data_IF_855061311693
#
_entry.id   IF_855061311693
#
_cell.length_a   1.000
_cell.length_b   1.000
_cell.length_c   1.000
_cell.angle_alpha   90.00
_cell.angle_beta   90.00
_cell.angle_gamma   90.00
#
_symmetry.space_group_name_H-M   'P 1'
#
loop_
_entity.id
_entity.type
_entity.pdbx_description
1 polymer ?
#
# COMPACT_ATOMS: atom_id res chain seq x y z
N UNK A 1 66.07 -45.75 68.17
CA UNK A 1 65.80 -44.54 67.13
C UNK A 1 64.96 -45.92 66.12
N UNK A 2 64.35 -45.17 65.61
CA UNK A 2 63.14 -44.25 65.79
C UNK A 2 61.23 -44.90 64.84
N UNK A 3 60.64 -44.99 65.76
CA UNK A 3 59.12 -45.01 65.61
C UNK A 3 58.41 -44.27 64.54
N UNK A 4 58.10 -45.03 63.27
CA UNK A 4 57.64 -44.45 62.15
C UNK A 4 56.08 -44.52 62.80
N UNK A 5 55.14 -43.44 63.13
CA UNK A 5 53.82 -42.96 63.20
C UNK A 5 53.19 -42.75 61.77
N UNK A 6 52.31 -43.69 61.42
CA UNK A 6 51.39 -43.62 60.32
C UNK A 6 50.39 -42.26 60.88
N UNK A 7 50.38 -41.06 60.33
CA UNK A 7 49.34 -40.20 60.27
C UNK A 7 48.03 -40.70 59.68
N UNK A 8 46.94 -40.35 60.36
CA UNK A 8 45.54 -40.54 59.86
C UNK A 8 44.93 -39.48 59.30
N UNK A 9 44.72 -39.36 57.96
CA UNK A 9 44.02 -38.22 57.46
C UNK A 9 42.70 -38.53 57.67
N UNK A 10 42.47 -37.60 58.35
CA UNK A 10 40.86 -37.31 58.76
C UNK A 10 39.50 -37.24 57.68
N UNK A 11 38.65 -38.46 57.71
CA UNK A 11 38.06 -38.23 56.56
C UNK A 11 36.58 -37.09 56.64
N UNK A 12 36.58 -37.11 56.09
CA UNK A 12 35.25 -35.95 55.50
C UNK A 12 34.18 -36.24 55.98
N UNK A 13 33.63 -35.53 57.35
CA UNK A 13 32.59 -36.38 58.09
C UNK A 13 31.37 -36.13 57.36
N UNK A 14 30.51 -37.19 57.39
CA UNK A 14 29.27 -37.89 56.74
C UNK A 14 28.37 -35.73 56.86
N UNK A 15 28.47 -35.32 57.45
CA UNK A 15 28.05 -34.23 57.82
C UNK A 15 28.42 -33.27 56.78
N UNK A 16 29.26 -32.45 56.73
CA UNK A 16 30.59 -32.11 55.64
C UNK A 16 30.04 -32.21 54.27
N UNK A 17 30.31 -33.92 54.29
CA UNK A 17 29.32 -34.19 53.00
C UNK A 17 28.35 -33.63 52.56
N UNK A 18 27.82 -33.66 53.38
CA UNK A 18 26.16 -33.65 53.10
C UNK A 18 25.92 -32.05 52.82
N UNK A 19 26.55 -31.20 53.45
CA UNK A 19 26.64 -29.67 53.07
C UNK A 19 27.09 -29.73 52.10
N UNK A 20 27.97 -30.11 51.37
CA UNK A 20 29.01 -29.50 50.11
C UNK A 20 27.86 -30.16 48.81
N UNK A 21 27.15 -30.91 49.15
CA UNK A 21 26.50 -31.82 48.35
C UNK A 21 25.20 -31.19 48.26
N UNK A 22 24.53 -30.60 49.80
CA UNK A 22 23.28 -29.73 49.53
C UNK A 22 23.58 -28.23 48.85
N UNK A 23 24.92 -27.63 48.77
CA UNK A 23 25.50 -26.26 48.73
C UNK A 23 25.35 -26.47 46.76
N UNK A 24 26.50 -27.51 46.37
CA UNK A 24 26.40 -27.76 45.35
C UNK A 24 25.00 -28.12 44.34
N UNK A 25 23.92 -28.94 44.61
CA UNK A 25 22.75 -29.01 44.45
C UNK A 25 21.93 -27.76 44.32
N UNK A 26 22.04 -26.56 45.44
CA UNK A 26 21.54 -25.57 45.40
C UNK A 26 22.18 -24.52 44.49
N UNK A 27 23.71 -24.72 44.11
CA UNK A 27 24.41 -23.89 43.17
C UNK A 27 23.78 -24.44 41.60
N UNK A 28 23.61 -25.92 41.54
CA UNK A 28 23.25 -26.41 40.58
C UNK A 28 21.80 -26.32 39.97
N UNK A 29 20.98 -25.98 40.75
CA UNK A 29 19.63 -25.33 40.70
C UNK A 29 19.21 -23.63 40.11
N UNK A 30 20.67 -22.98 41.29
CA UNK A 30 20.33 -21.74 41.29
C UNK A 30 20.67 -21.60 39.29
N UNK A 31 22.01 -22.26 38.99
CA UNK A 31 22.62 -22.21 37.54
C UNK A 31 21.63 -22.47 36.47
N UNK A 32 20.29 -23.87 37.13
CA UNK A 32 19.97 -23.80 36.03
C UNK A 32 19.07 -23.24 36.15
N UNK A 33 18.36 -22.27 36.90
CA UNK A 33 17.80 -21.43 37.17
C UNK A 33 17.80 -19.98 36.37
N UNK A 34 19.54 -20.23 36.32
CA UNK A 34 19.79 -18.79 35.79
C UNK A 34 20.62 -18.64 34.12
N UNK A 35 20.18 -20.03 33.35
CA UNK A 35 20.20 -19.98 32.10
C UNK A 35 19.05 -19.23 31.68
N UNK A 36 19.73 -17.79 31.68
CA UNK A 36 19.09 -17.22 30.79
C UNK A 36 18.48 -17.73 29.14
N UNK A 37 17.08 -17.63 29.15
CA UNK A 37 16.73 -17.72 27.76
C UNK A 37 17.38 -17.03 26.30
N UNK A 38 18.21 -17.73 25.61
CA UNK A 38 19.29 -17.13 24.70
C UNK A 38 17.99 -16.16 24.00
N UNK A 39 18.20 -15.23 23.58
CA UNK A 39 17.34 -14.24 22.65
C UNK A 39 17.83 -14.90 21.14
N UNK A 40 16.48 -15.34 20.43
CA UNK A 40 16.36 -15.45 18.96
C UNK A 40 15.68 -15.03 18.09
N UNK A 41 15.75 -14.71 17.23
CA UNK A 41 14.66 -13.92 16.21
C UNK A 41 14.51 -14.45 14.73
N UNK A 42 13.37 -15.17 14.36
CA UNK A 42 13.09 -15.81 12.91
C UNK A 42 12.31 -14.88 12.40
N UNK A 43 12.05 -14.81 10.97
CA UNK A 43 11.20 -14.27 9.80
C UNK A 43 11.01 -15.20 9.23
N UNK A 44 9.31 -14.75 8.87
CA UNK A 44 9.09 -15.43 7.35
C UNK A 44 8.05 -14.05 6.66
N UNK A 45 8.27 -14.49 5.64
CA UNK A 45 8.82 -15.54 4.23
C UNK A 45 10.18 -15.05 4.91
N UNK A 46 10.95 -16.70 4.14
CA UNK A 46 12.93 -16.06 4.27
C UNK A 46 13.14 -15.45 2.94
N UNK A 47 12.50 -16.23 2.40
CA UNK A 47 12.74 -15.83 0.29
C UNK A 47 11.34 -14.92 0.07
N UNK A 48 11.69 -14.15 -0.91
CA UNK A 48 10.01 -13.76 -2.00
C UNK A 48 11.15 -13.14 -3.23
N UNK A 49 10.20 -13.17 -4.10
CA UNK A 49 10.51 -12.43 -5.58
C UNK A 49 9.70 -11.36 -5.82
N UNK A 50 10.03 -10.49 -6.03
CA UNK A 50 9.14 -9.11 -5.91
C UNK A 50 9.18 -8.22 -7.61
N UNK A 51 8.10 -7.66 -8.27
CA UNK A 51 8.50 -6.81 -9.05
C UNK A 51 9.10 -5.76 -8.39
N UNK A 52 9.69 -4.38 -9.01
CA UNK A 52 9.95 -3.23 -8.29
C UNK A 52 8.76 -2.63 -7.99
N UNK A 53 8.27 -1.87 -7.11
CA UNK A 53 7.20 -0.95 -6.63
C UNK A 53 6.43 -2.03 -5.63
N UNK A 54 6.23 -3.24 -5.55
CA UNK A 54 5.67 -3.98 -5.37
C UNK A 54 5.90 -4.38 -3.55
N UNK A 55 4.44 -4.62 -2.74
CA UNK A 55 4.69 -4.54 -1.46
C UNK A 55 4.85 -5.80 -1.17
N UNK A 56 5.24 -6.12 0.07
CA UNK A 56 5.53 -7.93 0.82
C UNK A 56 5.22 -7.72 2.32
N UNK A 57 4.48 -8.34 2.90
CA UNK A 57 4.70 -8.19 4.18
C UNK A 57 5.56 -9.17 4.63
N UNK A 58 6.34 -9.21 6.05
CA UNK A 58 7.27 -10.11 6.38
C UNK A 58 6.72 -9.92 7.94
N UNK A 59 6.56 -11.21 8.82
CA UNK A 59 6.82 -11.38 9.97
C UNK A 59 7.86 -11.77 10.93
N UNK A 60 8.64 -11.46 11.88
CA UNK A 60 9.33 -11.43 12.89
C UNK A 60 8.76 -12.11 14.08
N UNK A 61 9.61 -13.24 14.57
CA UNK A 61 9.29 -13.77 15.62
C UNK A 61 10.29 -13.75 16.66
N UNK A 62 10.46 -13.24 18.51
CA UNK A 62 11.22 -12.69 18.93
C UNK A 62 11.34 -13.67 20.21
N UNK A 63 12.15 -14.71 20.36
CA UNK A 63 12.41 -15.37 21.75
C UNK A 63 13.27 -15.62 22.64
N UNK A 64 13.28 -16.14 23.42
CA UNK A 64 13.84 -15.79 24.86
C UNK A 64 14.21 -14.35 25.55
N UNK A 65 13.07 -13.90 25.59
CA UNK A 65 12.68 -11.91 26.30
C UNK A 65 11.25 -11.57 26.44
N UNK A 66 11.65 -10.90 27.36
CA UNK A 66 10.04 -10.17 27.00
C UNK A 66 10.03 -9.35 26.65
N UNK A 67 10.98 -8.44 25.81
CA UNK A 67 11.21 -7.57 24.90
C UNK A 67 11.17 -7.90 23.73
N UNK A 68 9.95 -8.38 22.72
CA UNK A 68 10.06 -8.97 21.48
C UNK A 68 9.94 -7.96 20.22
N UNK A 69 10.32 -6.81 20.63
CA UNK A 69 10.76 -5.80 19.80
C UNK A 69 11.27 -6.09 18.39
N UNK A 70 11.13 -5.03 17.33
CA UNK A 70 12.41 -5.50 16.27
C UNK A 70 12.61 -3.97 15.45
N UNK A 71 13.61 -4.04 15.23
CA UNK A 71 13.90 -3.13 14.17
C UNK A 71 14.05 -3.20 12.79
N UNK A 72 13.24 -3.01 12.03
CA UNK A 72 13.67 -3.14 10.99
C UNK A 72 14.04 -2.68 9.59
N UNK A 73 15.32 -3.32 9.01
CA UNK A 73 16.16 -2.63 8.41
C UNK A 73 16.30 -3.23 6.84
N UNK A 74 16.71 -2.61 5.52
CA UNK A 74 17.32 -3.23 4.33
C UNK A 74 18.16 -2.93 4.39
N UNK A 75 19.32 -3.41 3.60
CA UNK A 75 20.70 -4.06 3.35
C UNK A 75 21.20 -2.93 4.34
N UNK A 76 20.77 -3.67 5.95
CA UNK A 76 21.55 -2.77 7.14
C UNK A 76 20.78 -1.28 7.20
N UNK A 77 20.53 -0.73 6.67
CA UNK A 77 19.72 0.66 6.37
C UNK A 77 18.69 0.49 7.62
N UNK A 78 18.11 1.17 8.68
CA UNK A 78 17.12 1.12 9.16
C UNK A 78 15.82 1.92 8.30
N UNK A 79 14.95 0.80 8.45
CA UNK A 79 13.58 1.55 7.23
C UNK A 79 14.31 1.60 5.54
N UNK A 80 15.17 1.30 5.27
CA UNK A 80 15.43 0.80 4.32
C UNK A 80 15.49 2.82 3.41
N UNK A 81 16.12 2.41 2.03
CA UNK A 81 16.17 3.64 1.20
C UNK A 81 15.81 3.41 -0.23
N UNK A 82 15.39 4.79 -1.26
CA UNK A 82 15.13 4.26 -2.59
C UNK A 82 15.82 3.77 -3.19
N UNK A 83 17.06 2.88 -2.92
CA UNK A 83 17.83 2.37 -4.17
C UNK A 83 17.73 1.02 -3.56
N UNK A 84 17.24 0.66 -2.37
CA UNK A 84 17.32 -0.93 -1.65
C UNK A 84 15.80 -1.36 -1.69
N UNK A 85 14.75 -0.18 -1.67
CA UNK A 85 13.53 -0.20 -1.51
C UNK A 85 13.71 0.08 0.30
N UNK A 86 12.03 0.20 0.65
CA UNK A 86 12.20 1.00 1.95
C UNK A 86 11.15 -0.63 2.74
N UNK A 87 11.22 -0.18 4.58
CA UNK A 87 10.36 -1.23 5.30
C UNK A 87 9.76 -0.56 6.15
N UNK A 88 8.62 -0.37 6.28
CA UNK A 88 7.52 -0.15 7.51
C UNK A 88 8.27 -0.16 8.95
N UNK A 89 8.11 0.61 10.23
CA UNK A 89 7.89 0.10 11.20
C UNK A 89 7.10 -0.90 11.20
N UNK A 90 7.16 -1.87 12.78
CA UNK A 90 5.89 -2.55 12.79
C UNK A 90 4.94 -1.86 12.58
N UNK A 91 3.88 -3.18 12.26
CA UNK A 91 2.57 -2.11 11.95
C UNK A 91 1.71 -2.74 12.94
N UNK A 92 0.97 -1.90 13.33
CA UNK A 92 0.27 -1.62 14.69
C UNK A 92 -0.09 -3.07 15.27
N UNK A 93 -0.36 -3.28 16.32
CA UNK A 93 -1.56 -4.65 16.51
C UNK A 93 -1.06 -6.26 15.95
N UNK A 94 0.34 -6.07 15.20
CA UNK A 94 0.54 -7.19 14.91
C UNK A 94 1.61 -7.76 15.55
N UNK A 95 1.96 -8.94 15.77
CA UNK A 95 3.48 -9.56 16.40
C UNK A 95 4.31 -9.51 15.52
N UNK A 96 4.85 -8.04 15.37
CA UNK A 96 6.12 -7.68 14.43
C UNK A 96 5.98 -7.81 12.80
N UNK A 97 4.73 -7.65 12.57
CA UNK A 97 4.80 -7.42 10.96
C UNK A 97 5.44 -6.14 10.47
N UNK A 98 5.67 -6.14 8.99
CA UNK A 98 6.05 -5.21 8.82
C UNK A 98 5.92 -5.27 6.97
N UNK A 99 5.46 -4.05 6.45
CA UNK A 99 5.55 -4.35 4.85
C UNK A 99 6.60 -3.58 4.50
N UNK A 100 7.47 -4.29 3.60
CA UNK A 100 8.80 -3.50 2.45
C UNK A 100 7.92 -3.29 1.61
N UNK A 101 8.34 -2.29 0.70
CA UNK A 101 7.97 -1.72 -0.73
C UNK A 101 9.35 -1.68 -1.08
N UNK A 102 9.42 -2.52 -2.90
CA UNK A 102 10.37 -2.35 -3.64
C UNK A 102 10.66 -0.95 -4.28
N UNK A 103 11.90 -0.92 -4.28
CA UNK A 103 12.70 0.41 -5.00
C UNK A 103 12.11 0.19 -6.41
N UNK A 104 11.92 1.62 -7.38
CA UNK A 104 11.59 2.06 -8.67
C UNK A 104 12.60 1.38 -9.46
N UNK A 105 13.87 0.65 -9.15
CA UNK A 105 14.65 0.27 -9.82
C UNK A 105 15.22 -1.00 -9.80
N UNK A 106 15.60 -1.85 -10.46
CA UNK A 106 15.95 -3.20 -9.76
C UNK A 106 17.50 -2.85 -9.19
N UNK A 107 17.88 -3.10 -7.55
CA UNK A 107 19.28 -2.78 -7.47
C UNK A 107 20.59 -3.75 -8.60
N UNK A 108 21.68 -2.60 -7.85
CA UNK A 108 22.70 -4.11 -7.98
C UNK A 108 23.92 -4.49 -6.98
N UNK A 109 23.63 -5.64 -6.47
CA UNK A 109 23.18 -6.77 -6.90
C UNK A 109 21.22 -6.32 -6.98
N UNK A 110 20.68 -7.38 -7.93
CA UNK A 110 19.00 -7.55 -7.69
C UNK A 110 18.52 -8.04 -6.65
N UNK A 111 19.43 -8.33 -5.66
CA UNK A 111 18.91 -9.12 -4.21
C UNK A 111 18.91 -8.19 -3.13
N UNK A 112 18.00 -7.75 -2.67
CA UNK A 112 17.87 -7.18 -1.15
C UNK A 112 17.89 -8.07 0.26
N UNK A 113 18.39 -7.49 1.35
CA UNK A 113 18.08 -8.48 2.70
C UNK A 113 17.16 -7.42 3.58
N UNK A 114 15.89 -7.83 3.52
CA UNK A 114 14.99 -7.27 4.66
C UNK A 114 15.50 -8.23 5.96
N UNK A 115 16.23 -7.37 6.93
CA UNK A 115 16.17 -7.44 8.41
C UNK A 115 15.53 -7.38 9.36
N UNK A 116 15.23 -8.11 10.35
CA UNK A 116 14.62 -8.27 11.76
C UNK A 116 16.03 -7.92 12.83
N UNK A 117 15.84 -6.87 13.25
CA UNK A 117 17.02 -6.97 14.46
C UNK A 117 16.24 -6.84 15.96
N UNK A 118 16.61 -7.68 16.80
CA UNK A 118 15.85 -7.85 18.14
C UNK A 118 16.41 -6.29 18.90
N UNK A 119 15.17 -5.45 19.40
CA UNK A 119 15.51 -4.39 20.55
C UNK A 119 16.01 -4.63 21.69
N UNK A 120 16.04 -6.39 22.17
CA UNK A 120 16.36 -6.60 23.38
C UNK A 120 17.90 -7.07 23.35
N UNK A 121 18.16 -7.49 22.21
CA UNK A 121 19.72 -8.05 22.16
C UNK A 121 20.54 -7.61 20.55
N UNK A 122 20.43 -6.38 20.39
CA UNK A 122 20.69 -6.17 18.99
C UNK A 122 22.13 -6.85 18.19
N UNK A 123 22.75 -7.78 19.00
CA UNK A 123 23.44 -8.44 18.05
C UNK A 123 22.72 -10.18 17.56
N UNK A 124 21.28 -9.74 17.91
CA UNK A 124 20.36 -10.68 17.36
C UNK A 124 19.34 -10.45 16.68
N UNK A 125 19.59 -11.13 14.75
CA UNK A 125 18.69 -10.96 14.08
C UNK A 125 18.31 -11.77 12.89
N UNK A 126 17.10 -11.82 11.95
CA UNK A 126 16.96 -12.85 10.88
C UNK A 126 17.02 -11.99 9.53
N UNK A 127 16.90 -12.42 8.72
CA UNK A 127 16.91 -11.42 7.37
C UNK A 127 16.36 -12.44 6.34
N UNK A 128 15.51 -12.10 5.82
CA UNK A 128 14.91 -12.34 4.03
C UNK A 128 15.76 -12.33 3.02
N UNK A 129 15.71 -12.87 2.12
CA UNK A 129 16.45 -12.35 1.10
C UNK A 129 15.17 -12.21 0.10
N UNK A 130 14.99 -10.75 -0.54
CA UNK A 130 14.46 -10.39 -1.13
C UNK A 130 14.92 -9.89 -3.14
N UNK A 131 14.32 -10.78 -3.61
CA UNK A 131 14.91 -11.06 -5.27
C UNK A 131 13.92 -10.12 -5.82
N UNK A 132 15.00 -8.65 -6.42
CA UNK A 132 13.81 -7.80 -7.00
C UNK A 132 14.00 -8.04 -8.88
N UNK A 133 12.95 -8.15 -9.78
CA UNK A 133 13.30 -8.04 -11.04
C UNK A 133 12.17 -6.85 -11.59
N UNK A 134 12.68 -6.28 -13.02
CA UNK A 134 11.57 -5.97 -13.25
C UNK A 134 10.73 -6.50 -13.68
N UNK A 135 9.55 -6.16 -13.59
CA UNK A 135 8.38 -6.58 -14.53
C UNK A 135 8.33 -7.60 -15.64
N UNK A 136 8.61 -8.97 -15.84
CA UNK A 136 8.12 -9.27 -16.87
C UNK A 136 7.75 -8.86 -17.92
N UNK A 137 8.02 -8.13 -19.13
CA UNK A 137 7.51 -7.53 -20.30
C UNK A 137 7.88 -8.58 -21.40
N UNK A 138 7.12 -9.46 -21.57
CA UNK A 138 7.44 -10.39 -22.49
C UNK A 138 6.63 -10.24 -23.68
N UNK A 139 5.27 -9.84 -23.57
CA UNK A 139 4.71 -9.44 -24.50
C UNK A 139 5.28 -8.17 -25.60
N UNK A 140 4.41 -7.79 -26.47
CA UNK A 140 4.40 -6.44 -27.54
C UNK A 140 3.55 -5.70 -27.16
N UNK A 141 4.87 -4.55 -27.55
CA UNK A 141 4.31 -3.02 -27.43
C UNK A 141 3.32 -2.59 -28.53
N UNK A 142 2.17 -2.18 -28.05
CA UNK A 142 1.04 -1.05 -29.54
C UNK A 142 1.15 0.10 -28.87
N UNK A 143 0.59 1.06 -29.96
CA UNK A 143 0.42 2.35 -29.91
C UNK A 143 -0.72 2.51 -30.26
N UNK A 144 -1.01 3.41 -29.61
CA UNK A 144 -2.23 4.48 -29.54
C UNK A 144 -2.10 5.72 -29.98
N UNK A 145 -2.75 6.46 -31.02
CA UNK A 145 -2.66 7.88 -31.34
C UNK A 145 -3.87 8.50 -32.01
N UNK A 146 -3.97 9.43 -31.29
CA UNK A 146 -5.60 10.35 -31.73
C UNK A 146 -5.37 10.20 -33.59
N UNK A 147 -4.58 10.22 -34.15
CA UNK A 147 -4.23 10.09 -35.77
C UNK A 147 -4.66 8.78 -35.94
N UNK A 148 -4.64 7.69 -35.60
CA UNK A 148 -4.58 6.65 -35.99
C UNK A 148 -6.14 5.83 -36.44
N UNK A 149 -5.98 4.87 -36.45
CA UNK A 149 -6.78 3.81 -37.17
C UNK A 149 -7.02 2.54 -36.48
N UNK A 150 -7.90 1.92 -35.63
CA UNK A 150 -8.30 0.91 -34.98
C UNK A 150 -8.41 -0.50 -35.77
N UNK A 151 -8.21 -0.17 -37.49
CA UNK A 151 -8.21 -1.29 -38.09
C UNK A 151 -6.39 -1.83 -38.52
N UNK A 152 -6.19 -0.73 -38.01
CA UNK A 152 -4.20 -0.80 -38.04
C UNK A 152 -3.85 -1.93 -37.06
N UNK A 153 -2.54 -2.40 -37.14
CA UNK A 153 -2.09 -3.15 -36.60
C UNK A 153 -1.44 -2.79 -35.56
N UNK A 154 -1.77 -1.74 -34.82
CA UNK A 154 -1.07 -1.39 -33.85
C UNK A 154 0.17 -1.11 -33.09
N UNK A 155 0.56 -0.78 -34.02
CA UNK A 155 2.69 -0.54 -34.38
C UNK A 155 2.59 1.05 -34.07
N UNK A 156 3.96 1.48 -33.95
CA UNK A 156 4.07 2.66 -34.24
C UNK A 156 4.14 3.27 -34.96
N UNK A 157 4.40 2.86 -36.75
CA UNK A 157 3.89 3.67 -37.84
C UNK A 157 2.28 3.86 -38.02
N UNK A 158 1.45 2.54 -37.81
CA UNK A 158 0.52 2.17 -37.75
C UNK A 158 -0.44 2.11 -36.31
N UNK A 159 -0.65 3.30 -35.68
CA UNK A 159 -1.17 3.21 -34.22
C UNK A 159 -2.74 2.53 -34.73
N UNK A 160 -3.38 2.18 -33.57
CA UNK A 160 -4.36 2.15 -33.19
C UNK A 160 -5.16 3.71 -32.43
N UNK A 161 -6.41 3.81 -33.20
CA UNK A 161 -7.29 5.52 -32.58
C UNK A 161 -7.53 5.35 -31.73
N UNK A 162 -8.20 4.30 -30.87
CA UNK A 162 -9.08 4.51 -29.26
C UNK A 162 -8.20 3.56 -28.45
N UNK A 163 -8.10 4.26 -27.45
CA UNK A 163 -7.55 3.02 -25.87
C UNK A 163 -8.38 2.62 -25.63
N UNK A 164 -9.78 2.51 -25.70
CA UNK A 164 -10.42 0.95 -25.02
C UNK A 164 -10.36 0.42 -26.47
N UNK A 165 -9.66 0.58 -28.01
CA UNK A 165 -9.48 -0.86 -28.92
C UNK A 165 -8.40 -1.75 -28.24
N UNK A 166 -7.18 -0.85 -28.24
CA UNK A 166 -6.19 -1.21 -27.38
C UNK A 166 -6.28 -1.78 -26.08
N UNK A 167 -7.33 -1.90 -24.95
CA UNK A 167 -7.85 -2.37 -23.68
C UNK A 167 -8.07 -4.34 -24.52
N UNK A 168 -9.17 -3.70 -25.47
CA UNK A 168 -9.59 -5.21 -25.69
C UNK A 168 -8.46 -6.00 -26.58
N UNK A 169 -7.70 -5.87 -27.01
CA UNK A 169 -6.89 -6.29 -27.62
C UNK A 169 -5.51 -7.01 -27.13
N UNK A 170 -5.17 -6.27 -26.31
CA UNK A 170 -3.71 -6.36 -25.08
C UNK A 170 -4.08 -8.31 -24.04
N UNK A 171 -2.68 -8.63 -24.28
CA UNK A 171 -2.66 -9.76 -23.52
C UNK A 171 -1.45 -9.66 -22.63
N UNK A 172 -1.65 -10.19 -21.47
CA UNK A 172 -0.75 -10.46 -19.86
C UNK A 172 1.04 -9.98 -20.85
N UNK A 173 2.03 -9.18 -20.11
CA UNK A 173 2.74 -8.77 -20.63
C UNK A 173 3.32 -7.60 -21.59
N UNK A 174 1.67 -7.17 -22.20
CA UNK A 174 1.46 -6.32 -23.12
C UNK A 174 1.92 -4.74 -22.67
N UNK A 175 2.82 -3.77 -23.50
CA UNK A 175 2.47 -2.66 -22.82
C UNK A 175 1.75 -1.24 -24.23
N UNK A 176 0.61 -0.94 -24.16
CA UNK A 176 0.23 0.20 -24.73
C UNK A 176 1.16 1.31 -24.45
N UNK A 177 1.82 2.01 -25.53
CA UNK A 177 2.28 3.34 -25.43
C UNK A 177 1.28 3.87 -26.51
N UNK A 178 0.62 4.71 -25.61
CA UNK A 178 -0.40 6.09 -25.30
C UNK A 178 -0.09 7.33 -26.14
N UNK A 179 0.29 7.71 -27.54
CA UNK A 179 0.70 8.93 -27.64
C UNK A 179 -0.01 10.40 -27.61
N UNK A 180 0.77 11.12 -27.29
CA UNK A 180 -0.14 12.53 -27.09
C UNK A 180 -1.32 13.17 -27.47
N UNK A 181 -2.06 13.16 -27.04
CA UNK A 181 -3.13 13.97 -27.49
C UNK A 181 -4.30 13.57 -26.94
N UNK A 182 -6.23 14.21 -27.29
CA UNK A 182 -6.96 14.59 -26.11
C UNK A 182 -7.56 13.25 -26.54
N UNK A 183 -7.82 12.21 -26.08
CA UNK A 183 -8.73 11.12 -26.01
C UNK A 183 -10.42 11.20 -25.09
N UNK A 184 -11.29 11.28 -25.76
CA UNK A 184 -12.73 11.67 -25.17
C UNK A 184 -13.57 10.07 -24.86
N UNK A 185 -12.50 9.56 -24.29
CA UNK A 185 -13.31 8.01 -23.84
C UNK A 185 -13.27 7.85 -22.21
N UNK A 186 -13.95 7.05 -22.19
CA UNK A 186 -13.80 6.53 -20.86
C UNK A 186 -13.83 4.68 -20.82
N UNK A 187 -12.74 4.27 -20.56
CA UNK A 187 -11.98 2.76 -20.92
C UNK A 187 -12.19 1.81 -19.64
N UNK A 188 -12.59 0.50 -20.29
CA UNK A 188 -12.58 -0.28 -19.28
C UNK A 188 -11.37 -1.61 -19.44
N UNK A 189 -10.73 -1.53 -18.67
CA UNK A 189 -9.64 -3.06 -18.78
C UNK A 189 -10.86 -4.93 -18.71
N UNK A 190 -10.83 -5.15 -19.84
CA UNK A 190 -11.46 -6.64 -19.31
C UNK A 190 -10.79 -7.57 -18.83
N UNK A 191 -9.59 -7.48 -19.11
CA UNK A 191 -8.10 -8.42 -19.00
C UNK A 191 -7.16 -8.45 -17.68
N UNK A 192 -6.61 -9.04 -17.04
CA UNK A 192 -5.70 -9.01 -16.30
C UNK A 192 -4.15 -9.10 -16.63
N UNK A 193 -3.11 -8.84 -16.37
CA UNK A 193 -1.52 -9.46 -16.92
C UNK A 193 -1.74 -10.90 -15.26
N UNK A 194 -0.23 -11.32 -15.20
CA UNK A 194 -0.22 -12.38 -14.45
C UNK A 194 0.85 -12.77 -13.74
N UNK A 195 1.47 -12.72 -13.20
CA UNK A 195 3.00 -13.55 -12.68
C UNK A 195 4.25 -14.08 -13.49
N UNK A 196 3.38 -14.72 -14.16
CA UNK A 196 4.24 -14.93 -15.30
C UNK A 196 4.60 -14.25 -16.49
N UNK A 197 4.02 -13.72 -17.26
CA UNK A 197 4.03 -12.90 -18.18
C UNK A 197 4.12 -11.55 -17.98
N UNK A 198 3.57 -11.33 -17.03
CA UNK A 198 3.96 -10.14 -16.22
C UNK A 198 2.34 -9.17 -16.66
N UNK A 199 2.67 -7.94 -16.16
CA UNK A 199 1.59 -6.79 -16.37
C UNK A 199 1.29 -6.65 -17.34
N UNK A 200 -0.10 -5.99 -17.73
CA UNK A 200 -0.47 -5.51 -18.59
C UNK A 200 0.06 -3.46 -18.51
N UNK A 201 0.27 -3.27 -19.03
CA UNK A 201 1.11 -1.86 -18.85
C UNK A 201 0.46 -0.82 -20.09
N UNK A 202 -0.11 0.00 -19.51
CA UNK A 202 -0.60 1.63 -20.34
C UNK A 202 0.03 2.60 -19.51
N UNK A 203 0.63 3.38 -20.55
CA UNK A 203 1.41 4.41 -20.05
C UNK A 203 1.32 5.63 -21.28
N UNK A 204 1.42 6.89 -20.92
CA UNK A 204 1.72 8.13 -21.85
C UNK A 204 3.22 7.64 -22.51
N UNK A 205 3.27 7.70 -23.41
CA UNK A 205 4.41 7.45 -24.57
C UNK A 205 5.36 8.58 -24.15
N UNK A 206 6.85 7.83 -24.05
CA UNK A 206 8.22 8.64 -23.28
C UNK A 206 8.11 10.26 -23.88
N UNK A 207 8.10 11.01 -22.85
CA UNK A 207 8.57 12.32 -23.40
C UNK A 207 6.94 13.14 -23.90
N UNK A 208 5.79 12.50 -23.97
CA UNK A 208 4.36 13.18 -24.49
C UNK A 208 3.25 12.57 -23.32
N UNK A 209 2.30 13.58 -23.36
CA UNK A 209 1.10 13.80 -22.41
C UNK A 209 0.00 12.90 -23.02
N UNK A 210 -0.41 11.46 -22.79
CA UNK A 210 -1.68 11.02 -23.64
C UNK A 210 -2.92 11.92 -22.61
N UNK A 211 -3.91 12.38 -22.95
CA UNK A 211 -4.96 12.93 -21.74
C UNK A 211 -6.43 12.22 -22.21
N UNK A 212 -6.94 11.85 -20.83
CA UNK A 212 -8.05 10.98 -20.68
C UNK A 212 -9.04 12.54 -20.49
N UNK A 213 -9.58 12.82 -21.56
CA UNK A 213 -10.58 13.80 -21.28
C UNK A 213 -12.28 13.72 -20.76
N UNK A 214 -12.57 13.81 -19.70
CA UNK A 214 -14.23 13.64 -19.90
C UNK A 214 -15.10 14.52 -20.45
N UNK A 215 -14.67 15.80 -21.06
CA UNK A 215 -15.86 16.65 -21.62
C UNK A 215 -17.02 16.11 -22.64
N UNK A 216 -17.91 16.02 -22.26
CA UNK A 216 -19.07 15.24 -23.31
C UNK A 216 -19.10 14.14 -22.79
N UNK A 217 -18.43 13.43 -22.21
CA UNK A 217 -18.66 12.36 -21.37
C UNK A 217 -20.31 11.88 -20.35
N UNK A 218 -21.18 11.51 -20.85
CA UNK A 218 -22.18 11.67 -19.53
C UNK A 218 -22.18 10.61 -18.84
N UNK A 219 -22.43 10.82 -17.19
CA UNK A 219 -22.45 9.47 -16.28
C UNK A 219 -24.12 9.75 -16.09
N UNK A 220 -24.98 9.05 -16.44
CA UNK A 220 -25.93 8.55 -16.15
C UNK A 220 -26.50 8.28 -14.74
N UNK A 221 -27.54 8.73 -14.22
CA UNK A 221 -28.52 8.52 -13.41
C UNK A 221 -28.12 7.03 -12.47
N UNK A 222 -27.37 7.11 -10.86
CA UNK A 222 -27.58 5.78 -10.33
C UNK A 222 -25.81 5.16 -10.95
N UNK A 223 -25.01 5.21 -11.86
CA UNK A 223 -24.05 4.95 -12.21
C UNK A 223 -22.76 5.90 -11.82
N UNK A 224 -21.89 4.54 -11.33
CA UNK A 224 -20.38 5.00 -11.03
C UNK A 224 -19.71 4.65 -11.75
N UNK A 225 -18.80 5.53 -12.87
CA UNK A 225 -17.32 4.85 -13.38
C UNK A 225 -16.39 5.74 -13.97
N UNK A 226 -15.05 4.97 -14.07
CA UNK A 226 -14.08 5.61 -14.50
C UNK A 226 -13.88 6.34 -15.54
N UNK A 227 -13.19 7.14 -15.95
CA UNK A 227 -12.37 7.72 -17.01
C UNK A 227 -11.36 6.29 -17.48
N UNK A 228 -11.05 5.45 -16.36
CA UNK A 228 -10.26 4.50 -16.64
C UNK A 228 -10.44 3.81 -15.46
N UNK A 229 -11.37 2.36 -15.90
CA UNK A 229 -11.61 1.57 -15.09
C UNK A 229 -11.13 -0.20 -14.96
N UNK A 230 -10.92 -0.49 -13.83
CA UNK A 230 -10.74 -1.38 -14.04
C UNK A 230 -11.89 -2.17 -12.76
N UNK A 231 -12.33 -3.24 -12.90
CA UNK A 231 -13.21 -4.47 -12.59
C UNK A 231 -12.59 -5.75 -12.22
N UNK A 232 -12.20 -6.03 -10.82
CA UNK A 232 -11.85 -7.56 -10.59
C UNK A 232 -10.52 -7.80 -11.71
N UNK A 233 -9.63 -6.93 -11.76
CA UNK A 233 -7.88 -6.77 -12.30
C UNK A 233 -7.05 -7.17 -11.52
N UNK A 234 -6.13 -7.92 -12.22
CA UNK A 234 -4.56 -7.92 -11.53
C UNK A 234 -3.51 -7.93 -12.29
N UNK A 235 -2.41 -7.41 -12.13
CA UNK A 235 -1.18 -7.02 -12.60
C UNK A 235 -1.60 -6.09 -13.64
N UNK A 236 -1.93 -4.99 -13.57
CA UNK A 236 -1.84 -3.94 -14.35
C UNK A 236 -1.17 -2.19 -13.94
N UNK A 237 -0.53 -1.73 -14.83
CA UNK A 237 0.30 -0.58 -14.47
C UNK A 237 -0.25 0.26 -15.64
N UNK A 238 -0.96 1.66 -14.45
CA UNK A 238 -1.70 2.65 -15.24
C UNK A 238 -0.89 3.75 -14.84
N UNK A 239 0.13 4.46 -16.12
CA UNK A 239 0.89 5.24 -15.67
C UNK A 239 1.42 6.68 -16.55
N UNK A 240 1.58 7.87 -16.24
CA UNK A 240 1.90 8.88 -16.27
C UNK A 240 0.30 9.42 -17.92
N UNK A 241 -0.19 9.53 -17.44
CA UNK A 241 -1.54 10.04 -18.40
C UNK A 241 -2.22 11.44 -17.14
N UNK A 242 -2.50 12.15 -17.94
CA UNK A 242 -3.59 13.19 -17.44
C UNK A 242 -5.10 12.58 -17.86
N UNK A 243 -5.62 12.84 -16.72
CA UNK A 243 -6.96 12.33 -16.24
C UNK A 243 -7.62 13.81 -15.91
N UNK A 244 -8.96 14.39 -16.79
CA UNK A 244 -9.45 15.64 -16.46
C UNK A 244 -11.05 15.36 -16.83
N UNK A 245 -11.53 16.46 -16.53
CA UNK A 245 -12.43 17.36 -17.33
C UNK A 245 -13.69 16.59 -16.94
N UNK A 246 -14.31 15.55 -15.48
CA UNK A 246 -14.84 14.80 -15.93
C UNK A 246 -16.28 14.79 -14.88
N UNK A 247 -17.16 15.46 -14.99
CA UNK A 247 -18.23 16.09 -14.65
C UNK A 247 -19.57 15.73 -14.53
N UNK A 248 -20.14 15.68 -13.49
CA UNK A 248 -21.96 15.17 -13.28
C UNK A 248 -22.50 17.20 -12.53
N UNK A 249 -23.70 16.66 -12.91
CA UNK A 249 -24.51 17.71 -11.84
C UNK A 249 -26.36 17.38 -11.78
N UNK A 250 -26.31 15.73 -12.17
CA UNK A 250 -26.85 14.63 -12.03
C UNK A 250 -26.91 13.89 -10.64
N UNK A 251 -28.26 14.15 -10.29
CA UNK A 251 -28.52 13.28 -8.79
C UNK A 251 -28.22 11.78 -9.44
N UNK A 252 -26.96 11.21 -8.05
CA UNK A 252 -26.76 9.90 -7.96
C UNK A 252 -25.51 9.55 -9.15
N UNK A 253 -24.99 10.23 -9.86
CA UNK A 253 -24.54 10.19 -11.19
C UNK A 253 -22.78 10.34 -10.68
N UNK A 254 -21.66 9.27 -10.79
CA UNK A 254 -21.04 9.65 -9.80
C UNK A 254 -19.46 9.07 -10.78
N UNK A 255 -18.75 10.87 -11.19
CA UNK A 255 -17.63 10.36 -11.90
C UNK A 255 -16.41 10.40 -11.72
N UNK A 256 -15.88 9.66 -11.71
CA UNK A 256 -14.12 9.05 -11.47
C UNK A 256 -13.33 9.43 -12.31
N UNK A 257 -11.82 9.72 -11.62
CA UNK A 257 -10.88 9.73 -12.62
C UNK A 257 -10.07 8.56 -12.81
N UNK A 258 -10.19 7.52 -12.00
CA UNK A 258 -9.83 6.22 -11.86
C UNK A 258 -9.95 5.64 -11.05
N UNK A 259 -10.75 4.51 -11.27
CA UNK A 259 -12.22 3.76 -11.09
C UNK A 259 -11.57 1.74 -10.44
N UNK A 260 -11.66 1.58 -9.51
CA UNK A 260 -10.53 -0.07 -9.17
C UNK A 260 -12.35 -0.13 -8.47
N UNK A 261 -12.58 -1.30 -8.61
CA UNK A 261 -13.66 -2.42 -7.87
C UNK A 261 -14.05 -3.66 -8.43
N UNK A 262 -14.06 -4.29 -7.41
CA UNK A 262 -14.09 -6.05 -6.89
C UNK A 262 -13.08 -6.36 -6.13
N UNK A 263 -12.03 -7.44 -6.53
CA UNK A 263 -11.11 -7.60 -6.06
C UNK A 263 -9.79 -8.05 -6.99
N UNK A 264 -8.55 -8.01 -6.21
CA UNK A 264 -7.24 -8.65 -7.36
C UNK A 264 -6.18 -7.87 -6.32
N UNK A 265 -5.12 -7.93 -7.50
CA UNK A 265 -4.04 -7.98 -6.79
C UNK A 265 -2.48 -7.57 -7.70
N UNK A 266 -1.25 -7.01 -7.37
CA UNK A 266 0.03 -6.04 -8.18
C UNK A 266 -0.87 -5.07 -9.09
N UNK A 267 -1.22 -3.98 -8.16
CA UNK A 267 -1.51 -3.18 -9.26
C UNK A 267 -0.92 -1.46 -9.37
N UNK A 268 -0.40 -1.14 -10.37
CA UNK A 268 0.51 0.37 -10.91
C UNK A 268 -0.19 1.30 -10.55
N UNK A 269 -0.39 2.39 -9.90
CA UNK A 269 -1.04 3.62 -10.49
C UNK A 269 -0.01 4.65 -10.35
N UNK A 270 0.59 5.33 -11.05
CA UNK A 270 2.48 5.89 -11.48
C UNK A 270 2.07 7.21 -12.15
N UNK A 271 2.54 8.07 -11.13
CA UNK A 271 2.71 9.52 -11.85
C UNK A 271 1.80 10.10 -12.74
N UNK A 272 0.21 9.90 -12.39
CA UNK A 272 -0.87 10.43 -12.97
C UNK A 272 -0.85 11.78 -12.99
N UNK A 273 -1.86 12.60 -13.69
CA UNK A 273 -2.28 13.57 -13.03
C UNK A 273 -3.72 13.93 -13.04
N UNK A 274 -4.88 13.74 -11.80
CA UNK A 274 -6.04 13.57 -12.00
C UNK A 274 -6.48 15.59 -11.29
N UNK A 275 -7.01 15.60 -12.21
CA UNK A 275 -8.16 16.84 -12.04
C UNK A 275 -9.19 17.38 -12.50
N UNK A 276 -10.14 18.02 -11.93
CA UNK A 276 -11.41 18.86 -12.88
C UNK A 276 -12.36 17.45 -12.59
N UNK A 277 -12.18 16.78 -11.63
CA UNK A 277 -13.12 15.72 -11.69
C UNK A 277 -14.20 16.32 -10.41
N UNK A 278 -15.58 16.46 -11.11
CA UNK A 278 -16.63 17.66 -10.69
C UNK A 278 -18.05 16.80 -10.24
N UNK A 279 -18.39 17.33 -9.20
CA UNK A 279 -19.79 17.07 -8.64
C UNK A 279 -20.31 18.75 -8.96
N UNK A 280 -21.25 18.94 -8.73
CA UNK A 280 -21.85 20.52 -9.04
C UNK A 280 -23.00 20.68 -8.26
N UNK A 281 -23.79 19.48 -7.95
CA UNK A 281 -24.66 19.25 -6.77
C UNK A 281 -24.20 20.01 -5.05
N UNK A 282 -25.52 20.41 -5.04
CA UNK A 282 -25.24 20.98 -3.35
C UNK A 282 -25.65 20.12 -1.93
N UNK A 283 -26.09 19.08 -2.30
CA UNK A 283 -26.94 18.14 -1.69
C UNK A 283 -26.32 16.23 -1.58
N UNK A 284 -25.30 15.97 -0.10
CA UNK A 284 -24.57 15.09 0.00
C UNK A 284 -25.23 14.13 -0.76
N UNK A 285 -26.52 13.45 -0.08
CA UNK A 285 -26.80 12.42 -0.37
C UNK A 285 -26.91 11.72 -1.85
N UNK A 286 -26.72 12.60 -2.86
CA UNK A 286 -26.44 12.48 -4.25
C UNK A 286 -25.46 13.32 -4.88
N UNK A 287 -24.51 13.42 -4.25
CA UNK A 287 -23.54 14.82 -4.86
C UNK A 287 -22.13 14.05 -4.60
N UNK A 288 -21.86 13.27 -5.17
CA UNK A 288 -20.34 12.42 -5.46
C UNK A 288 -19.94 12.31 -6.65
N UNK A 289 -18.11 12.40 -6.48
CA UNK A 289 -17.30 12.14 -7.44
C UNK A 289 -16.15 12.42 -7.04
N UNK A 290 -14.74 11.12 -7.17
CA UNK A 290 -13.74 10.85 -6.85
C UNK A 290 -12.86 10.98 -8.02
N UNK A 291 -11.48 11.55 -7.32
CA UNK A 291 -10.25 11.55 -8.45
C UNK A 291 -10.21 9.76 -8.43
N UNK A 292 -10.07 9.30 -7.62
CA UNK A 292 -9.53 8.00 -7.45
C UNK A 292 -10.39 6.92 -6.72
N UNK A 293 -10.76 6.14 -7.04
CA UNK A 293 -11.53 4.94 -5.65
C UNK A 293 -11.12 3.80 -5.91
N UNK A 294 -10.99 3.20 -4.85
CA UNK A 294 -10.24 1.64 -4.72
C UNK A 294 -11.30 0.81 -3.81
N UNK A 295 -12.10 0.01 -4.54
CA UNK A 295 -13.31 0.10 -3.43
C UNK A 295 -13.13 -1.78 -3.57
N UNK A 296 -12.87 -2.52 -2.49
CA UNK A 296 -13.01 -3.96 -2.39
C UNK A 296 -14.46 -4.61 -2.11
N UNK A 297 -15.19 -4.41 -3.45
CA UNK A 297 -16.39 -5.08 -3.37
C UNK A 297 -16.55 -6.24 -2.79
N UNK A 298 -15.76 -7.34 -2.89
CA UNK A 298 -15.36 -8.76 -2.78
C UNK A 298 -14.97 -9.61 -1.67
N UNK A 299 -15.69 -10.20 -1.31
CA UNK A 299 -14.68 -11.11 0.31
C UNK A 299 -15.16 -12.53 0.11
N UNK A 300 -14.23 -13.42 0.33
CA UNK A 300 -12.51 -12.88 1.16
C UNK A 300 -11.65 -12.39 0.25
N UNK A 301 -11.69 -12.51 -0.80
CA UNK A 301 -10.91 -11.75 -1.70
C UNK A 301 -10.55 -10.24 -2.17
N UNK A 302 -9.60 -10.26 -1.62
CA UNK A 302 -9.43 -8.32 -1.38
C UNK A 302 -8.87 -7.80 -2.62
N UNK A 303 -9.05 -6.68 -3.23
CA UNK A 303 -8.05 -5.56 -3.61
C UNK A 303 -6.72 -5.39 -2.58
N UNK A 304 -5.34 -6.08 -3.23
CA UNK A 304 -4.40 -6.16 -2.60
C UNK A 304 -2.65 -5.96 -3.27
N UNK A 305 -2.13 -5.47 -2.61
CA UNK A 305 -0.98 -5.34 -3.06
C UNK A 305 -0.76 -4.27 -4.22
N UNK A 306 -1.44 -3.02 -4.00
CA UNK A 306 -1.45 -1.84 -4.58
C UNK A 306 -0.43 -0.71 -4.43
N UNK A 307 0.19 -0.59 -5.41
CA UNK A 307 0.73 1.07 -5.20
C UNK A 307 0.67 1.93 -5.82
N UNK A 308 -0.05 3.21 -5.53
CA UNK A 308 -0.13 4.74 -5.51
C UNK A 308 0.81 5.28 -5.67
N UNK A 309 1.18 5.94 -6.51
CA UNK A 309 2.88 6.70 -6.35
C UNK A 309 3.38 7.80 -7.20
N UNK A 310 3.32 8.56 -6.96
CA UNK A 310 3.91 9.67 -7.47
C UNK A 310 2.75 10.40 -8.53
N UNK A 311 1.54 10.41 -7.92
CA UNK A 311 0.42 10.88 -8.12
C UNK A 311 -0.17 12.64 -8.22
N UNK A 312 -0.64 13.51 -9.13
CA UNK A 312 -0.65 14.81 -8.44
C UNK A 312 -2.62 14.23 -8.65
N UNK A 313 -3.19 14.81 -7.59
CA UNK A 313 -4.68 15.14 -7.55
C UNK A 313 -4.71 16.44 -7.20
N UNK A 314 -5.34 17.36 -8.13
CA UNK A 314 -5.60 18.80 -7.97
C UNK A 314 -7.24 19.11 -8.15
N UNK A 315 -7.73 20.66 -7.95
CA UNK A 315 -8.66 20.77 -8.56
C UNK A 315 -10.16 19.87 -8.76
N UNK A 316 -10.49 19.38 -7.94
CA UNK A 316 -11.36 18.09 -7.47
C UNK A 316 -12.63 18.80 -7.25
N UNK A 317 -13.23 18.91 -7.20
CA UNK A 317 -14.90 19.04 -6.60
C UNK A 317 -15.62 17.63 -6.12
N UNK A 318 -15.17 17.05 -4.97
CA UNK A 318 -15.95 15.22 -4.85
C UNK A 318 -17.17 15.38 -4.23
N UNK A 319 -17.41 16.70 -4.07
CA UNK A 319 -19.24 16.72 -3.64
C UNK A 319 -18.92 16.25 -2.15
N UNK A 320 -19.93 14.72 -1.86
CA UNK A 320 -19.38 14.35 -0.35
C UNK A 320 -18.16 13.30 -0.30
N UNK A 321 -17.82 12.98 -1.63
CA UNK A 321 -17.25 11.86 -1.47
C UNK A 321 -15.68 11.96 -1.52
N UNK A 322 -14.36 11.53 -1.39
CA UNK A 322 -13.30 11.68 -1.06
C UNK A 322 -12.32 12.35 -2.40
N UNK A 323 -11.07 12.38 -2.58
CA UNK A 323 -10.22 12.77 -4.05
C UNK A 323 -9.61 11.34 -3.71
N UNK A 324 -8.81 10.61 -2.88
CA UNK A 324 -8.56 9.50 -3.27
C UNK A 324 -9.32 7.96 -2.00
N UNK A 325 -10.04 7.71 -2.29
CA UNK A 325 -10.50 6.72 -1.10
C UNK A 325 -9.82 5.13 -1.59
N UNK A 326 -9.91 4.32 -0.54
CA UNK A 326 -9.45 3.08 -0.13
C UNK A 326 -10.30 2.01 0.55
N UNK A 327 -11.41 1.82 -0.03
CA UNK A 327 -12.44 1.49 0.66
C UNK A 327 -12.87 0.18 0.70
N UNK A 328 -13.54 -0.52 1.76
CA UNK A 328 -13.45 -1.52 1.99
C UNK A 328 -12.78 -3.31 1.79
N UNK A 329 -13.11 -4.13 1.40
CA UNK A 329 -11.86 -5.10 1.60
C UNK A 329 -10.37 -4.84 0.68
N UNK A 330 -10.30 -4.25 0.97
CA UNK A 330 -8.44 -3.44 0.53
C UNK A 330 -7.44 -3.92 1.85
N UNK A 331 -6.03 -4.48 1.08
CA UNK A 331 -5.42 -4.91 1.88
C UNK A 331 -3.57 -4.69 1.44
N UNK A 332 -2.57 -4.42 1.97
CA UNK A 332 -1.03 -4.30 1.73
C UNK A 332 -0.86 -3.22 0.45
N UNK A 333 -1.55 -1.92 1.00
CA UNK A 333 -1.31 -0.94 -0.21
C UNK A 333 -0.38 -0.33 0.12
N UNK A 334 -0.22 0.69 -0.74
CA UNK A 334 1.27 1.44 -0.21
C UNK A 334 0.97 2.81 -1.54
N UNK A 335 0.68 3.89 -0.21
CA UNK A 335 0.23 5.19 -1.26
C UNK A 335 1.10 6.30 -0.31
N UNK A 336 1.83 6.39 -2.07
CA UNK A 336 3.52 6.74 -1.52
C UNK A 336 3.71 7.98 -2.76
N UNK A 337 4.23 9.10 -1.99
CA UNK A 337 4.60 10.24 -2.75
C UNK A 337 3.77 10.57 -4.02
N UNK A 338 2.63 10.97 -3.70
CA UNK A 338 1.61 11.53 -4.28
C UNK A 338 1.50 13.03 -3.73
N UNK A 339 1.09 13.85 -4.40
CA UNK A 339 0.56 15.19 -4.48
C UNK A 339 -0.62 15.65 -4.36
N UNK A 340 -1.17 15.83 -3.18
CA UNK A 340 -2.84 16.25 -3.05
C UNK A 340 -2.78 17.43 -2.81
N UNK A 341 -3.68 18.34 -3.19
CA UNK A 341 -3.77 19.57 -3.27
C UNK A 341 -5.08 20.26 -3.69
N UNK A 342 -5.55 21.71 -3.27
CA UNK A 342 -6.48 22.42 -4.18
C UNK A 342 -7.76 21.56 -4.31
N UNK A 343 -8.00 20.75 -3.51
CA UNK A 343 -9.20 19.87 -3.36
C UNK A 343 -10.06 20.45 -2.83
N UNK A 344 -11.22 20.08 -2.75
CA UNK A 344 -12.48 20.46 -1.95
C UNK A 344 -12.55 18.62 -1.56
N UNK A 345 -13.27 18.29 -0.39
CA UNK A 345 -13.57 17.66 0.76
C UNK A 345 -12.04 16.57 1.19
N UNK A 346 -12.29 15.53 1.35
CA UNK A 346 -10.70 15.02 1.59
C UNK A 346 -9.86 14.28 0.85
N UNK A 347 -8.79 14.53 1.18
CA UNK A 347 -7.50 14.24 0.36
C UNK A 347 -7.59 12.91 0.14
N UNK A 348 -7.09 12.22 1.21
CA UNK A 348 -6.64 10.31 1.22
C UNK A 348 -7.51 10.19 2.32
N UNK A 349 -7.80 9.04 1.80
CA UNK A 349 -8.74 8.30 2.83
C UNK A 349 -8.88 7.03 3.00
N UNK A 350 -8.90 6.06 3.81
CA UNK A 350 -8.52 4.52 4.16
C UNK A 350 -9.80 4.48 4.69
N UNK A 351 -10.80 3.44 4.47
CA UNK A 351 -12.24 3.40 4.84
C UNK A 351 -12.62 2.23 4.90
N UNK A 352 -13.60 1.93 6.30
CA UNK A 352 -14.19 0.53 6.49
C UNK A 352 -15.22 1.04 7.23
N UNK A 353 -16.45 -0.25 7.18
CA UNK A 353 -17.59 -0.20 7.37
C UNK A 353 -18.84 0.28 6.68
N UNK A 354 -18.41 0.89 5.40
CA UNK A 354 -19.40 1.88 4.96
C UNK A 354 -20.61 0.28 4.21
N UNK A 355 -19.83 -0.63 4.67
CA UNK A 355 -20.82 -2.15 3.53
C UNK A 355 -20.52 -2.29 1.73
N UNK A 356 -19.12 -1.48 2.10
CA UNK A 356 -18.19 -2.06 0.12
C UNK A 356 -18.26 -3.63 0.03
N UNK A 357 -17.74 -4.05 1.20
CA UNK A 357 -17.43 -5.33 1.10
C UNK A 357 -18.65 -5.73 1.51
N UNK A 358 -19.15 -7.10 0.93
CA UNK A 358 -20.19 -7.89 1.31
C UNK A 358 -20.48 -8.68 2.69
N UNK A 359 -19.19 -8.73 3.33
CA UNK A 359 -18.70 -9.57 4.74
C UNK A 359 -17.96 -8.55 5.49
N UNK A 360 -18.85 -7.91 6.64
CA UNK A 360 -18.35 -6.90 7.78
C UNK A 360 -16.70 -7.33 8.26
N UNK A 361 -16.63 -8.52 8.21
CA UNK A 361 -15.04 -8.91 8.78
C UNK A 361 -14.12 -8.50 7.55
N UNK A 362 -14.36 -8.08 6.45
CA UNK A 362 -13.30 -7.93 5.81
C UNK A 362 -13.55 -6.57 4.97
N UNK A 363 -14.67 -5.72 5.51
CA UNK A 363 -15.43 -4.27 5.09
C UNK A 363 -14.31 -3.23 5.82
N UNK A 364 -12.67 -3.32 5.59
CA UNK A 364 -12.27 -2.39 6.04
C UNK A 364 -10.89 -2.18 5.57
N UNK A 365 -10.16 -1.16 4.78
CA UNK A 365 -9.03 -0.60 4.44
C UNK A 365 -7.92 -1.39 5.87
N UNK A 366 -7.17 -2.15 5.51
CA UNK A 366 -6.22 -2.40 6.36
C UNK A 366 -4.52 -2.78 5.78
N UNK A 367 -3.44 -3.27 6.97
CA UNK A 367 -2.63 -3.73 6.65
C UNK A 367 -1.53 -2.74 5.46
N UNK A 368 -1.66 -1.10 5.70
CA UNK A 368 -1.89 0.08 4.91
C UNK A 368 -0.49 0.86 4.57
N UNK A 369 0.42 0.97 4.31
CA UNK A 369 1.43 2.44 4.49
C UNK A 369 1.00 3.57 3.43
N UNK A 370 1.06 4.47 3.84
CA UNK A 370 0.76 6.06 3.29
C UNK A 370 1.87 6.73 3.85
N UNK A 371 2.79 7.41 3.06
CA UNK A 371 3.90 7.43 3.00
C UNK A 371 4.81 8.68 2.31
N UNK A 372 5.42 9.58 2.55
CA UNK A 372 6.16 10.87 2.02
C UNK A 372 5.01 11.48 0.99
N UNK A 373 3.87 11.18 1.36
CA UNK A 373 2.92 11.68 0.73
C UNK A 373 3.00 13.89 0.91
N UNK A 374 2.46 14.82 -0.08
CA UNK A 374 2.36 16.01 0.15
C UNK A 374 1.17 16.34 0.30
N UNK A 375 0.43 16.95 1.20
CA UNK A 375 -0.74 16.85 1.28
C UNK A 375 -1.54 18.58 2.01
N UNK A 376 -1.85 19.14 0.71
CA UNK A 376 -2.26 20.96 1.27
C UNK A 376 -3.36 21.37 0.39
N UNK A 377 -3.87 22.30 1.26
CA UNK A 377 -4.84 22.96 0.64
C UNK A 377 -6.18 22.38 0.15
N UNK A 378 -6.18 21.66 1.52
CA UNK A 378 -7.63 20.77 1.69
C UNK A 378 -8.91 21.24 1.83
N UNK A 379 -9.83 21.85 1.74
CA UNK A 379 -10.74 22.67 2.29
C UNK A 379 -12.56 22.32 1.71
N UNK A 380 -12.93 22.57 2.96
CA UNK A 380 -14.78 21.91 2.02
C UNK A 380 -15.25 23.74 1.85
N UNK A 381 -14.34 24.31 2.28
CA UNK A 381 -15.35 25.76 2.38
C UNK A 381 -16.05 26.42 0.47
N UNK A 382 -15.79 25.73 -0.30
CA UNK A 382 -16.13 25.89 -1.65
C UNK A 382 -17.10 25.10 -1.84
N UNK A 383 -16.75 23.79 -1.28
CA UNK A 383 -17.43 22.71 -1.92
C UNK A 383 -19.09 22.48 -1.72
N UNK A 384 -20.19 22.30 -2.67
CA UNK A 384 -21.67 23.04 -2.87
C UNK A 384 -22.53 22.37 -1.67
N UNK A 385 -21.88 21.09 -1.38
CA UNK A 385 -22.47 20.33 -0.38
C UNK A 385 -22.55 21.39 1.15
N UNK A 386 -21.21 21.20 1.58
CA UNK A 386 -20.92 21.72 2.67
C UNK A 386 -21.58 23.25 3.34
N UNK A 387 -21.70 24.54 2.05
CA UNK A 387 -22.10 25.50 1.83
C UNK A 387 -21.25 26.28 2.82
N UNK A 388 -20.35 26.11 2.72
CA UNK A 388 -19.10 27.00 3.62
C UNK A 388 -18.91 26.99 4.52
N UNK A 389 -19.43 25.27 5.40
CA UNK A 389 -18.35 24.77 6.70
C UNK A 389 -17.53 24.02 6.46
N UNK A 390 -17.18 24.51 6.92
CA UNK A 390 -15.23 23.48 7.19
C UNK A 390 -14.92 22.34 7.67
N UNK A 391 -14.45 21.16 7.16
CA UNK A 391 -14.42 19.87 7.76
C UNK A 391 -13.42 18.78 7.24
N UNK A 392 -13.31 19.19 5.93
CA UNK A 392 -12.16 18.44 4.66
C UNK A 392 -11.28 17.61 5.32
N UNK A 393 -11.09 16.66 5.28
CA UNK A 393 -9.41 15.77 5.89
C UNK A 393 -8.47 15.90 4.56
N UNK A 394 -7.22 16.23 5.33
CA UNK A 394 -6.12 16.27 4.87
C UNK A 394 -5.61 14.79 4.51
N UNK A 395 -5.84 13.98 5.42
CA UNK A 395 -5.56 12.60 5.51
C UNK A 395 -6.63 11.99 6.57
N UNK A 396 -7.70 11.42 6.01
CA UNK A 396 -8.44 10.11 7.06
C UNK A 396 -7.67 8.95 7.07
N UNK A 397 -8.18 8.51 8.75
CA UNK A 397 -8.14 6.41 8.35
C UNK A 397 -9.85 6.61 9.29
N UNK A 398 -10.95 6.61 8.40
CA UNK A 398 -12.56 6.11 8.68
C UNK A 398 -12.56 4.77 9.11
N UNK A 399 -12.41 4.29 9.92
CA UNK A 399 -12.40 2.82 10.62
C UNK A 399 -11.37 1.75 10.18
N UNK A 400 -10.75 2.45 9.23
CA UNK A 400 -9.73 1.63 8.95
C UNK A 400 -8.69 1.02 9.86
N UNK A 401 -8.46 0.05 9.99
CA UNK A 401 -7.23 -0.60 10.83
C UNK A 401 -5.36 -1.42 10.62
N UNK A 402 -4.55 -1.45 11.05
CA UNK A 402 -3.21 -1.61 11.08
C UNK A 402 -2.78 -0.97 9.66
N UNK A 403 -3.02 0.45 9.62
CA UNK A 403 -2.34 1.65 8.85
C UNK A 403 -1.28 2.01 8.98
N UNK A 404 0.03 2.79 8.91
CA UNK A 404 0.64 3.37 9.27
C UNK A 404 0.80 4.36 7.99
N UNK A 405 0.77 5.89 8.78
CA UNK A 405 0.54 7.02 8.03
C UNK A 405 1.81 7.91 8.64
N UNK A 406 2.95 8.14 7.82
CA UNK A 406 4.07 8.35 8.49
C UNK A 406 4.96 9.65 7.52
N UNK A 407 5.91 9.93 8.19
CA UNK A 407 6.59 10.89 6.88
C UNK A 407 5.61 11.74 5.83
N UNK A 408 4.55 11.94 5.76
CA UNK A 408 3.83 12.85 4.95
C UNK A 408 4.33 14.40 5.73
N UNK A 409 3.54 15.24 4.79
CA UNK A 409 3.89 16.78 4.45
C UNK A 409 2.36 17.26 4.75
N UNK A 410 1.61 17.48 5.60
CA UNK A 410 0.32 17.80 5.53
C UNK A 410 0.12 19.34 5.82
N UNK A 411 -0.47 20.06 5.54
CA UNK A 411 -0.86 21.45 6.35
C UNK A 411 -1.79 22.23 4.78
N UNK A 412 -2.19 23.48 6.13
CA UNK A 412 -3.72 23.73 4.91
C UNK A 412 -4.68 23.57 4.53
N UNK A 413 -5.10 22.31 5.64
CA UNK A 413 -6.08 21.78 5.26
C UNK A 413 -6.78 22.19 6.19
N UNK A 414 -7.87 21.86 6.06
CA UNK A 414 -9.69 22.08 7.33
C UNK A 414 -9.01 21.50 8.42
N UNK A 415 -8.72 20.05 8.50
CA UNK A 415 -8.50 19.01 9.40
C UNK A 415 -7.44 18.23 8.89
N UNK A 416 -6.13 18.45 9.51
CA UNK A 416 -4.80 17.56 8.89
C UNK A 416 -5.12 16.39 8.74
N UNK A 417 -5.37 15.44 10.13
CA UNK A 417 -5.23 14.62 9.87
C UNK A 417 -6.08 13.39 10.74
N UNK A 418 -7.17 13.06 10.52
CA UNK A 418 -8.22 12.39 11.29
C UNK A 418 -7.88 11.30 11.84
N UNK A 419 -8.30 10.12 12.81
CA UNK A 419 -8.24 8.95 12.94
C UNK A 419 -9.36 8.55 13.64
N UNK A 420 -10.67 8.54 13.19
CA UNK A 420 -11.95 8.28 14.03
C UNK A 420 -12.95 7.06 12.82
N UNK A 421 -14.05 6.92 13.68
CA UNK A 421 -14.94 6.05 12.36
C UNK A 421 -16.07 7.01 12.40
N UNK A 422 -16.93 7.30 10.83
CA UNK A 422 -17.95 7.36 10.76
C UNK A 422 -19.67 6.70 11.09
N UNK A 423 -18.78 5.72 11.34
CA UNK A 423 -19.62 4.46 11.79
C UNK A 423 -20.06 4.07 13.45
N UNK A 424 -21.50 3.94 13.64
CA UNK A 424 -21.56 4.22 15.03
C UNK A 424 -21.39 2.83 15.65
N UNK A 425 -20.44 2.66 16.82
CA UNK A 425 -20.37 1.38 17.60
C UNK A 425 -18.65 0.90 16.82
N UNK A 426 -17.84 1.40 15.67
CA UNK A 426 -17.02 1.10 15.23
C UNK A 426 -15.62 1.90 14.94
N UNK A 427 -14.55 1.91 15.10
CA UNK A 427 -13.62 2.42 15.47
C UNK A 427 -11.97 2.18 14.15
N UNK A 428 -11.61 3.08 13.89
CA UNK A 428 -10.30 3.06 13.69
C UNK A 428 -9.26 2.47 14.31
N UNK A 429 -8.65 1.50 13.96
CA UNK A 429 -7.67 0.68 15.39
C UNK A 429 -6.43 0.27 14.85
N UNK A 430 -5.49 0.48 16.05
CA UNK A 430 -4.13 -0.45 15.43
C UNK A 430 -3.20 0.74 14.16
N UNK A 431 -3.71 2.41 14.34
CA UNK A 431 -3.32 3.01 12.95
C UNK A 431 -1.93 3.75 13.71
N UNK A 432 -0.87 4.10 13.32
CA UNK A 432 0.36 4.88 13.55
C UNK A 432 0.56 5.98 12.77
N UNK A 433 0.17 7.20 13.07
CA UNK A 433 0.78 8.54 12.78
C UNK A 433 2.04 8.94 13.39
N UNK A 434 2.76 9.52 12.80
CA UNK A 434 4.11 9.94 12.77
C UNK A 434 5.27 11.21 11.99
#
# INVERSE_FOLDING_TARGET
MTNMSFVHQSGISRGTARVYLAVLLFLFVVLQGYARAQVSVTISPTTATLATLATQPFTATVSGNTNTAVTWQVNGVSGGNSTVGLVSTTVPGTSNEALYLGPSAVPSPATVSVTAVSQADPTKSASATVTLQVPSRSGSTFFVSTTGNDANAGTSTAPWRTIQHAANSVHPGDTVQVMGGVYNESVTIPGSGNATTGYITFESALGQTAIFDGTGINVAKGQEFGLFTLRTNSYIVVQGFEIRNFQSSTSNAVPVGIDFEGSGSNIEILNNHIHNIVQTLGTCNSANALAMAIYGTQAPTSISNITISGNELDHNTTGCSENMSLDGNVQFFAVTKNLVHDNDNIGIDNIGFEGVAPNVSFDQARDGWDFQNTIFNITAANNPVYHGKLGANGQYCDGCTRVIIERNLIHDSDIPVEVASEHAGHVSSFVAVR
#
